data_IF_906508683750
#
_entry.id   IF_906508683750
#
_cell.length_a   1.000
_cell.length_b   1.000
_cell.length_c   1.000
_cell.angle_alpha   90.00
_cell.angle_beta   90.00
_cell.angle_gamma   90.00
#
_symmetry.space_group_name_H-M   'P 1'
#
loop_
_entity.id
_entity.type
_entity.pdbx_description
1 polymer ?
#
# COMPACT_ATOMS: atom_id res chain seq x y z
N UNK A 1 1.37 -6.70 70.54
CA UNK A 1 3.50 -6.73 69.62
C UNK A 1 2.27 -7.30 67.96
N UNK A 2 2.19 -6.37 66.65
CA UNK A 2 1.52 -6.60 65.43
C UNK A 2 2.53 -7.12 64.50
N UNK A 3 1.81 -8.39 64.13
CA UNK A 3 2.63 -8.78 62.77
C UNK A 3 2.61 -7.91 61.98
N UNK A 4 3.62 -7.40 61.16
CA UNK A 4 3.47 -6.96 59.62
C UNK A 4 3.78 -7.67 58.40
N UNK A 5 2.67 -7.19 57.78
CA UNK A 5 2.93 -8.09 56.54
C UNK A 5 3.80 -7.30 55.51
N UNK A 6 4.23 -7.73 54.89
CA UNK A 6 5.06 -7.47 54.35
C UNK A 6 4.73 -7.75 52.47
N UNK A 7 4.00 -6.84 51.87
CA UNK A 7 3.36 -5.99 50.78
C UNK A 7 4.35 -6.80 49.22
N UNK A 8 4.01 -7.28 48.68
CA UNK A 8 5.16 -7.95 47.15
C UNK A 8 5.74 -6.60 46.13
N UNK A 9 6.53 -6.54 46.40
CA UNK A 9 7.07 -5.03 45.31
C UNK A 9 7.05 -5.67 43.74
N UNK A 10 6.47 -4.98 42.77
CA UNK A 10 6.21 -5.76 41.48
C UNK A 10 7.37 -4.99 40.95
N UNK A 11 8.76 -6.42 40.68
CA UNK A 11 9.31 -6.66 39.95
C UNK A 11 9.05 -6.89 38.22
N UNK A 12 8.41 -6.21 37.35
CA UNK A 12 8.04 -6.37 36.07
C UNK A 12 7.58 -5.36 35.16
N UNK A 13 8.11 -4.12 34.55
CA UNK A 13 7.38 -3.20 33.89
C UNK A 13 8.39 -2.47 32.45
N UNK A 14 9.67 -2.76 32.64
CA UNK A 14 10.51 -2.02 32.02
C UNK A 14 10.37 -2.51 29.62
N UNK A 15 10.42 -3.82 30.19
CA UNK A 15 9.91 -4.59 28.90
C UNK A 15 9.14 -4.45 28.18
N UNK A 16 7.73 -4.57 29.24
CA UNK A 16 6.54 -4.18 28.12
C UNK A 16 6.17 -2.74 27.75
N UNK A 17 6.87 -1.66 28.09
CA UNK A 17 6.72 -0.17 27.32
C UNK A 17 7.40 -0.15 26.55
N UNK A 18 8.77 -0.75 26.36
CA UNK A 18 9.32 -0.71 25.14
C UNK A 18 8.70 -1.55 23.43
N UNK A 19 7.75 -2.58 23.77
CA UNK A 19 7.30 -3.27 22.30
C UNK A 19 6.10 -2.48 22.22
N UNK A 20 5.08 -2.28 23.18
CA UNK A 20 4.08 -1.32 23.20
C UNK A 20 4.31 0.06 22.07
N UNK A 21 5.62 0.89 22.49
CA UNK A 21 6.12 1.81 21.66
C UNK A 21 6.24 1.93 20.14
N UNK A 22 6.80 0.48 19.67
CA UNK A 22 7.55 0.10 18.43
C UNK A 22 6.13 -0.18 17.94
N UNK A 23 5.61 -1.14 18.28
CA UNK A 23 4.39 -1.66 17.72
C UNK A 23 2.75 -0.11 17.37
N UNK A 24 2.98 1.12 18.05
CA UNK A 24 2.00 2.00 18.61
C UNK A 24 2.79 2.66 16.97
N UNK A 25 4.22 3.02 16.78
CA UNK A 25 4.86 3.33 15.57
C UNK A 25 4.76 2.64 14.64
N UNK A 26 4.89 1.66 14.71
CA UNK A 26 4.53 0.90 13.12
C UNK A 26 2.85 0.91 12.81
N UNK A 27 1.79 1.31 13.37
CA UNK A 27 0.55 1.64 13.15
C UNK A 27 0.20 2.67 12.62
N UNK A 28 1.32 3.96 13.26
CA UNK A 28 1.31 5.37 12.64
C UNK A 28 1.37 5.35 11.12
N UNK A 29 3.09 4.89 11.29
CA UNK A 29 3.52 4.75 9.82
C UNK A 29 2.43 3.85 8.64
N UNK A 30 1.81 3.04 8.93
CA UNK A 30 0.88 2.27 8.18
C UNK A 30 -0.26 3.05 7.86
N UNK A 31 -0.82 3.58 8.85
CA UNK A 31 -1.95 4.85 8.83
C UNK A 31 -1.70 5.70 7.71
N UNK A 32 -0.48 6.34 7.87
CA UNK A 32 0.17 7.30 7.41
C UNK A 32 0.17 7.27 5.49
N UNK A 33 0.41 6.00 5.04
CA UNK A 33 0.63 5.65 4.26
C UNK A 33 -0.36 5.48 3.31
N UNK A 34 -1.83 5.59 4.37
CA UNK A 34 -2.79 5.48 3.27
C UNK A 34 -3.66 6.54 2.93
N UNK A 35 -3.44 7.34 2.92
CA UNK A 35 -3.77 9.15 2.39
C UNK A 35 -3.55 9.63 0.78
N UNK A 36 -2.08 9.23 0.40
CA UNK A 36 -1.28 9.08 -0.36
C UNK A 36 -1.93 8.10 -1.56
N UNK A 37 -2.20 6.75 -0.65
CA UNK A 37 -2.73 5.37 -1.79
C UNK A 37 -3.91 5.82 -2.18
N UNK A 38 -4.80 6.40 -1.30
CA UNK A 38 -6.19 6.80 -1.66
C UNK A 38 -6.20 7.63 -3.11
N UNK A 39 -5.22 7.95 -3.61
CA UNK A 39 -5.34 9.11 -4.75
C UNK A 39 -4.98 7.67 -6.08
N UNK A 40 -4.60 6.48 -5.89
CA UNK A 40 -4.26 5.87 -6.61
C UNK A 40 -5.00 5.22 -7.74
N UNK A 41 -6.52 5.25 -7.33
CA UNK A 41 -7.26 4.52 -8.29
C UNK A 41 -7.57 5.72 -9.09
N UNK A 42 -7.66 6.81 -8.94
CA UNK A 42 -7.92 8.02 -9.70
C UNK A 42 -7.03 7.89 -10.76
N UNK A 43 -5.69 7.75 -10.27
CA UNK A 43 -4.57 8.02 -11.15
C UNK A 43 -4.81 6.97 -12.28
N UNK A 44 -4.85 5.76 -12.05
CA UNK A 44 -5.00 4.49 -13.01
C UNK A 44 -6.08 4.49 -13.90
N UNK A 45 -7.58 4.71 -13.34
CA UNK A 45 -8.44 4.76 -14.68
C UNK A 45 -8.02 5.81 -15.13
N UNK A 46 -7.56 7.00 -14.77
CA UNK A 46 -7.71 8.02 -16.18
C UNK A 46 -6.32 7.77 -17.17
N UNK A 47 -5.00 7.18 -16.46
CA UNK A 47 -4.12 6.27 -17.47
C UNK A 47 -5.10 5.20 -18.50
N UNK A 48 -5.62 4.96 -17.69
CA UNK A 48 -6.05 3.57 -18.29
C UNK A 48 -6.95 3.49 -19.41
N UNK A 49 -7.89 4.41 -19.12
CA UNK A 49 -9.10 5.01 -20.08
C UNK A 49 -8.54 5.71 -21.15
N UNK A 50 -7.20 6.58 -21.49
CA UNK A 50 -6.48 7.37 -21.96
C UNK A 50 -5.34 6.54 -23.08
N UNK A 51 -5.64 5.33 -22.62
CA UNK A 51 -4.44 4.40 -23.56
C UNK A 51 -5.37 4.14 -24.65
N UNK A 52 -4.41 3.31 -25.44
CA UNK A 52 -4.35 3.00 -27.52
C UNK A 52 -5.23 2.02 -27.78
N UNK A 53 -5.73 1.14 -26.64
CA UNK A 53 -6.51 0.17 -26.83
C UNK A 53 -8.35 0.60 -26.22
N UNK A 54 -7.95 1.77 -25.42
CA UNK A 54 -9.33 2.28 -24.84
C UNK A 54 -9.82 3.56 -25.63
N UNK A 55 -10.12 4.77 -25.37
CA UNK A 55 -10.42 5.95 -25.78
C UNK A 55 -9.62 6.29 -26.08
N UNK A 56 -8.45 6.41 -26.32
CA UNK A 56 -6.95 6.58 -27.29
C UNK A 56 -7.32 5.79 -28.19
N UNK A 57 -7.96 5.00 -28.84
CA UNK A 57 -7.89 3.88 -29.97
C UNK A 57 -7.65 5.14 -31.18
N UNK A 58 -6.65 4.67 -32.14
CA UNK A 58 -6.09 5.21 -33.44
C UNK A 58 -7.51 5.38 -33.98
N UNK A 59 -8.84 4.49 -34.03
CA UNK A 59 -9.77 4.57 -35.09
C UNK A 59 -10.93 5.21 -34.53
N UNK A 60 -11.12 5.77 -33.22
CA UNK A 60 -12.17 6.58 -32.62
C UNK A 60 -11.93 8.00 -33.21
N UNK A 61 -13.12 8.72 -33.47
CA UNK A 61 -12.65 10.45 -33.46
C UNK A 61 -12.14 11.15 -32.93
N UNK A 62 -10.58 11.94 -33.41
CA UNK A 62 -10.06 13.10 -32.93
C UNK A 62 -10.31 13.88 -31.71
N UNK A 63 -12.53 13.91 -30.86
CA UNK A 63 -12.70 14.52 -29.94
C UNK A 63 -12.17 13.34 -28.59
N UNK A 64 -12.38 11.66 -29.39
CA UNK A 64 -12.06 10.50 -27.59
C UNK A 64 -10.77 10.45 -27.79
N UNK A 65 -9.90 10.41 -29.03
CA UNK A 65 -8.07 10.64 -28.52
C UNK A 65 -7.76 11.69 -28.42
N UNK A 66 -8.40 12.73 -28.10
CA UNK A 66 -7.72 14.35 -27.63
C UNK A 66 -8.36 14.50 -25.69
N UNK A 67 -9.32 13.77 -25.89
CA UNK A 67 -10.17 13.47 -24.18
C UNK A 67 -8.78 12.36 -23.74
N UNK A 68 -8.38 11.16 -24.69
CA UNK A 68 -7.76 10.29 -23.84
C UNK A 68 -6.07 11.00 -23.47
N UNK A 69 -5.79 11.73 -24.04
CA UNK A 69 -4.62 12.11 -24.05
C UNK A 69 -4.34 13.16 -22.94
N UNK A 70 -5.94 14.15 -22.45
CA UNK A 70 -5.76 14.83 -21.18
C UNK A 70 -6.10 13.88 -19.88
N UNK A 71 -6.97 12.83 -20.30
CA UNK A 71 -7.23 12.42 -18.98
C UNK A 71 -5.28 10.98 -18.50
N UNK A 72 -4.72 10.58 -19.72
CA UNK A 72 -3.56 10.50 -19.67
C UNK A 72 -2.42 10.90 -18.68
N UNK A 73 -2.36 12.23 -19.26
CA UNK A 73 -1.74 13.47 -18.65
C UNK A 73 -2.19 13.59 -17.25
N UNK A 74 -3.33 13.56 -16.71
CA UNK A 74 -3.99 14.00 -15.51
C UNK A 74 -3.19 12.17 -14.66
N UNK A 75 -3.76 11.59 -15.51
CA UNK A 75 -3.29 9.99 -14.23
C UNK A 75 -2.02 10.36 -14.01
N UNK A 76 -0.69 10.19 -15.13
CA UNK A 76 0.41 10.19 -14.99
C UNK A 76 0.68 11.86 -14.25
N UNK A 77 0.08 12.86 -13.67
CA UNK A 77 0.42 13.88 -13.13
C UNK A 77 0.99 13.39 -11.40
N UNK A 78 -0.48 12.32 -11.03
CA UNK A 78 -0.59 12.14 -9.76
C UNK A 78 1.13 10.95 -9.77
N UNK A 79 0.82 9.73 -10.75
CA UNK A 79 1.79 8.36 -10.82
C UNK A 79 3.76 9.06 -10.82
N UNK A 80 3.69 10.23 -11.64
CA UNK A 80 4.81 10.73 -11.75
C UNK A 80 5.18 12.00 -10.16
N UNK A 81 4.58 12.02 -9.62
CA UNK A 81 4.76 12.80 -8.60
C UNK A 81 3.87 12.12 -7.10
N UNK A 82 4.22 11.04 -7.14
CA UNK A 82 3.85 9.94 -5.97
C UNK A 82 4.98 10.48 -4.81
N UNK A 83 6.45 10.57 -4.84
CA UNK A 83 7.25 10.98 -4.31
C UNK A 83 6.84 12.10 -3.37
N UNK A 84 6.16 13.05 -3.85
CA UNK A 84 5.97 14.09 -3.11
C UNK A 84 4.51 13.99 -2.47
N UNK A 85 3.73 13.01 -3.16
CA UNK A 85 2.08 12.89 -2.55
C UNK A 85 2.74 12.08 -0.81
N UNK A 86 3.46 10.67 -0.87
CA UNK A 86 3.67 10.19 0.18
C UNK A 86 4.48 11.16 1.19
N UNK A 87 5.39 12.19 0.94
CA UNK A 87 5.93 13.02 1.46
C UNK A 87 5.31 13.87 2.39
N UNK A 88 4.09 14.30 1.85
CA UNK A 88 2.37 15.25 2.28
C UNK A 88 1.83 13.98 3.10
N UNK A 89 1.47 12.84 2.53
CA UNK A 89 0.26 12.06 3.38
C UNK A 89 1.13 11.70 4.55
N UNK A 90 2.46 11.20 4.69
CA UNK A 90 3.38 10.78 5.86
C UNK A 90 3.68 11.85 6.97
N UNK A 91 3.95 12.82 6.14
CA UNK A 91 3.93 13.99 7.35
C UNK A 91 2.63 14.44 7.76
N UNK A 92 1.90 14.73 7.62
CA UNK A 92 0.23 14.74 7.95
C UNK A 92 -0.26 12.96 8.80
N UNK A 93 0.31 12.11 8.33
CA UNK A 93 -0.58 11.13 8.77
C UNK A 93 0.37 10.95 10.28
N UNK A 94 1.46 10.87 10.42
CA UNK A 94 2.75 10.33 11.36
C UNK A 94 2.43 11.76 12.15
N UNK A 95 2.04 12.90 11.98
CA UNK A 95 2.26 13.75 13.01
C UNK A 95 0.95 13.48 13.99
N UNK A 96 1.11 13.55 15.51
CA UNK A 96 0.31 13.96 16.46
C UNK A 96 -0.87 14.44 16.43
N UNK A 97 -0.14 15.72 16.05
CA UNK A 97 -1.39 16.77 14.94
C UNK A 97 -0.82 17.65 14.08
N UNK A 98 -1.92 18.11 12.45
CA UNK A 98 -1.70 18.30 11.65
C UNK A 98 -2.62 19.67 11.11
N UNK A 99 -2.10 20.49 10.80
CA UNK A 99 -3.03 21.35 9.86
C UNK A 99 -1.97 21.62 8.53
N UNK A 100 -2.60 22.29 7.47
CA UNK A 100 -1.82 22.74 6.43
C UNK A 100 -0.36 23.02 6.43
N UNK A 101 -0.59 23.86 7.05
CA UNK A 101 1.37 23.87 7.57
C UNK A 101 2.24 22.80 7.38
N UNK A 102 1.45 21.92 8.16
CA UNK A 102 2.64 20.65 7.97
C UNK A 102 2.78 19.94 6.41
N UNK A 103 1.25 19.84 5.63
CA UNK A 103 1.57 19.94 4.36
C UNK A 103 2.32 20.59 3.54
N UNK A 104 2.31 21.62 3.53
CA UNK A 104 3.29 22.44 2.97
C UNK A 104 4.77 22.54 3.61
N UNK A 105 5.13 22.17 4.56
CA UNK A 105 6.09 21.98 5.15
C UNK A 105 7.32 20.54 4.26
N UNK A 106 5.75 19.84 4.25
CA UNK A 106 6.56 18.51 2.91
C UNK A 106 6.77 18.69 1.99
N UNK A 107 5.84 19.62 1.34
CA UNK A 107 6.51 20.19 -0.24
C UNK A 107 7.77 20.71 -0.09
N UNK A 108 8.07 21.71 0.69
CA UNK A 108 9.48 22.70 0.73
C UNK A 108 10.67 21.22 0.92
N UNK A 109 10.03 20.48 2.08
CA UNK A 109 11.21 19.70 2.59
C UNK A 109 12.02 19.04 1.44
N UNK A 110 11.03 18.29 1.07
CA UNK A 110 10.47 17.17 -0.14
C UNK A 110 11.07 18.15 -1.38
N UNK A 111 10.90 18.79 -2.09
CA UNK A 111 11.62 19.79 -3.15
C UNK A 111 12.93 19.95 -2.93
N UNK A 112 13.45 20.39 -1.86
CA UNK A 112 14.55 21.18 -1.82
C UNK A 112 15.46 19.51 -1.53
N UNK A 113 15.28 18.55 -1.20
CA UNK A 113 15.47 17.58 -0.65
C UNK A 113 16.03 17.00 -2.55
N UNK A 114 14.76 16.58 -2.95
CA UNK A 114 14.57 16.17 -4.39
C UNK A 114 15.68 17.09 -5.62
N UNK A 115 16.10 18.35 -5.53
CA UNK A 115 16.70 18.74 -6.26
C UNK A 115 17.90 18.58 -5.91
N UNK A 116 18.29 18.99 -4.63
CA UNK A 116 19.69 18.73 -3.98
C UNK A 116 20.40 17.12 -4.29
N UNK A 117 19.77 15.88 -4.32
CA UNK A 117 19.71 15.04 -4.31
C UNK A 117 19.90 14.27 -6.17
N UNK A 118 19.29 15.03 -6.67
CA UNK A 118 19.18 15.12 -8.15
C UNK A 118 21.19 15.70 -8.59
N UNK A 119 21.61 16.46 -7.88
CA UNK A 119 22.93 17.35 -8.47
C UNK A 119 24.04 15.78 -7.92
N UNK A 120 23.50 14.99 -7.85
CA UNK A 120 23.85 13.38 -7.71
C UNK A 120 23.96 12.60 -8.86
N UNK A 121 24.66 11.63 -9.67
CA UNK A 121 24.38 10.81 -10.07
C UNK A 121 24.24 9.34 -9.97
N UNK A 122 23.40 8.39 -10.41
CA UNK A 122 23.66 7.28 -10.86
C UNK A 122 24.17 6.40 -11.80
N UNK A 123 24.56 5.52 -11.76
CA UNK A 123 25.05 4.78 -13.12
C UNK A 123 24.83 3.25 -13.14
N UNK A 124 23.64 3.26 -12.59
CA UNK A 124 22.64 2.10 -12.66
C UNK A 124 21.68 2.20 -13.03
N UNK A 125 21.16 3.69 -13.17
CA UNK A 125 19.97 4.23 -14.11
C UNK A 125 20.41 4.30 -15.48
N UNK A 126 19.41 3.97 -16.27
CA UNK A 126 19.56 4.14 -17.49
C UNK A 126 19.76 5.75 -17.81
N UNK A 127 20.60 5.93 -18.74
CA UNK A 127 21.11 7.16 -18.84
C UNK A 127 20.41 8.07 -19.77
N UNK A 128 20.29 9.21 -19.68
CA UNK A 128 19.40 10.52 -20.05
C UNK A 128 19.68 11.33 -21.24
N UNK A 129 19.23 11.96 -21.84
CA UNK A 129 19.36 12.69 -23.15
C UNK A 129 19.27 13.76 -22.16
N UNK A 130 20.81 14.60 -22.48
CA UNK A 130 20.84 16.13 -21.87
C UNK A 130 21.69 17.02 -23.02
N UNK A 131 21.27 17.75 -22.68
CA UNK A 131 22.10 18.90 -23.84
C UNK A 131 23.29 19.62 -22.96
N UNK A 132 24.40 19.00 -23.76
CA UNK A 132 25.49 19.75 -23.22
C UNK A 132 27.25 20.09 -24.57
N UNK A 133 27.01 21.81 -24.09
CA UNK A 133 27.39 22.46 -25.05
C UNK A 133 26.66 22.65 -26.25
N UNK A 134 25.38 22.80 -26.06
CA UNK A 134 24.86 22.59 -27.37
C UNK A 134 24.63 21.52 -27.95
N UNK A 135 24.78 19.90 -27.27
CA UNK A 135 24.66 18.47 -28.18
C UNK A 135 23.87 17.90 -27.19
N UNK A 136 22.95 16.74 -27.96
CA UNK A 136 22.30 16.15 -27.31
C UNK A 136 23.25 14.69 -26.65
N UNK A 137 23.77 15.03 -25.71
CA UNK A 137 24.73 13.99 -25.26
C UNK A 137 24.00 12.89 -24.08
N UNK A 138 24.22 11.68 -23.96
CA UNK A 138 23.34 10.86 -23.01
C UNK A 138 24.32 10.54 -21.75
N UNK A 139 23.66 11.34 -20.79
CA UNK A 139 24.83 10.99 -19.77
C UNK A 139 24.03 10.36 -18.48
N UNK A 140 24.72 10.29 -17.09
CA UNK A 140 24.33 9.31 -15.80
C UNK A 140 22.75 10.30 -15.65
N UNK A 141 22.08 9.49 -15.29
CA UNK A 141 21.00 10.00 -14.97
C UNK A 141 20.95 10.45 -13.22
N UNK A 142 20.55 11.46 -13.19
CA UNK A 142 19.86 12.08 -11.59
C UNK A 142 19.63 11.38 -10.45
N UNK A 143 20.57 11.04 -9.45
CA UNK A 143 19.63 10.22 -8.09
C UNK A 143 18.47 10.45 -8.13
N UNK A 144 17.38 9.81 -8.15
CA UNK A 144 15.68 9.77 -7.09
C UNK A 144 15.40 8.86 -6.69
N UNK A 145 15.80 8.93 -5.23
CA UNK A 145 14.87 8.29 -4.38
C UNK A 145 13.47 8.12 -4.00
N UNK A 146 13.13 8.11 -5.13
CA UNK A 146 11.23 7.96 -5.47
C UNK A 146 10.22 8.12 -4.27
N UNK A 147 9.97 7.11 -3.80
CA UNK A 147 9.03 6.90 -2.85
C UNK A 147 9.65 6.72 -1.45
N UNK A 148 10.72 6.58 -1.67
CA UNK A 148 11.71 6.10 -0.37
C UNK A 148 11.77 7.36 0.14
N UNK A 149 12.28 8.77 -0.49
CA UNK A 149 12.40 9.72 -0.82
C UNK A 149 11.50 10.79 -0.04
N UNK A 150 10.37 10.47 -0.48
CA UNK A 150 8.95 10.79 -0.09
C UNK A 150 8.83 10.76 1.59
N UNK A 151 8.63 9.35 2.16
CA UNK A 151 8.96 8.69 2.71
C UNK A 151 9.84 9.39 4.20
N UNK A 152 11.20 9.51 3.42
CA UNK A 152 11.95 9.95 4.62
C UNK A 152 11.60 11.51 4.77
N UNK A 153 11.17 12.06 3.54
CA UNK A 153 11.09 13.17 4.24
C UNK A 153 9.58 13.96 4.73
N UNK A 154 8.31 13.02 4.61
CA UNK A 154 7.28 12.84 5.41
C UNK A 154 7.61 12.84 6.77
N UNK A 155 8.37 12.13 7.37
CA UNK A 155 8.42 11.66 8.61
C UNK A 155 9.47 12.56 9.04
N UNK A 156 10.60 13.00 8.79
CA UNK A 156 11.74 13.81 9.13
C UNK A 156 10.71 15.75 9.65
N UNK A 157 9.71 16.05 8.84
CA UNK A 157 8.76 17.05 8.62
C UNK A 157 7.64 16.75 9.93
N UNK A 158 7.45 15.79 10.21
CA UNK A 158 6.21 15.18 10.95
C UNK A 158 7.05 15.53 12.38
N UNK A 159 8.23 14.99 12.69
CA UNK A 159 8.74 14.89 13.84
C UNK A 159 9.19 16.95 14.32
N UNK A 160 10.28 17.42 13.12
CA UNK A 160 9.98 18.65 13.14
C UNK A 160 8.76 19.59 13.20
N UNK A 161 8.02 19.44 12.65
CA UNK A 161 6.47 19.82 13.43
C UNK A 161 6.15 19.63 14.85
N UNK A 162 5.95 18.42 15.09
CA UNK A 162 5.83 18.04 16.49
C UNK A 162 6.82 18.43 17.75
N UNK A 163 7.97 18.90 17.09
CA UNK A 163 8.54 19.34 17.80
C UNK A 163 9.08 20.95 18.05
N UNK A 164 8.53 21.45 16.66
CA UNK A 164 8.73 22.99 16.80
C UNK A 164 7.79 23.79 16.09
N UNK A 165 6.78 23.52 16.02
CA UNK A 165 5.07 24.20 15.76
C UNK A 165 4.67 25.39 16.67
N UNK A 166 5.18 25.46 18.04
CA UNK A 166 4.53 26.16 18.99
C UNK A 166 6.22 27.03 19.39
N UNK A 167 7.00 26.82 18.82
CA UNK A 167 8.55 27.44 19.20
C UNK A 167 8.64 29.14 18.91
N UNK A 168 8.75 29.79 19.98
CA UNK A 168 8.81 31.40 19.92
C UNK A 168 10.28 31.65 19.98
N UNK A 169 10.44 32.66 18.95
CA UNK A 169 11.42 33.39 18.39
C UNK A 169 12.02 34.74 18.83
N UNK A 170 12.97 34.70 19.16
CA UNK A 170 13.27 36.51 19.84
C UNK A 170 12.40 37.20 18.86
N UNK A 171 12.51 38.12 19.36
CA UNK A 171 11.20 39.58 18.36
C UNK A 171 11.57 39.98 16.97
N UNK A 172 12.71 39.71 17.10
CA UNK A 172 13.09 40.42 15.58
C UNK A 172 13.29 39.52 14.37
N UNK A 173 13.13 38.09 14.78
CA UNK A 173 12.73 37.06 14.34
C UNK A 173 11.46 36.41 14.65
N UNK A 174 10.54 36.90 15.30
CA UNK A 174 9.30 36.76 15.81
C UNK A 174 8.28 36.07 14.49
N UNK A 175 8.63 36.34 13.45
CA UNK A 175 7.79 36.77 12.30
C UNK A 175 7.96 35.10 11.84
N UNK A 176 8.81 34.22 11.86
CA UNK A 176 9.04 33.00 12.03
C UNK A 176 8.97 32.08 12.49
N UNK A 177 8.51 32.43 14.04
CA UNK A 177 7.77 31.14 14.72
C UNK A 177 7.06 30.73 14.43
N UNK A 178 6.68 29.51 15.39
CA UNK A 178 5.47 28.71 15.66
C UNK A 178 5.74 27.74 14.75
N UNK A 179 4.83 27.71 13.50
CA UNK A 179 4.26 26.73 12.43
C UNK A 179 4.75 27.44 11.07
N UNK A 180 5.23 28.73 11.14
CA UNK A 180 5.96 29.00 10.04
C UNK A 180 7.54 28.80 10.21
N UNK A 181 7.68 28.17 11.17
CA UNK A 181 9.53 27.73 11.43
C UNK A 181 9.44 26.29 10.75
N UNK A 182 8.37 25.99 10.92
CA UNK A 182 8.35 24.20 10.60
C UNK A 182 8.61 24.35 9.09
N UNK A 183 8.48 25.16 7.90
CA UNK A 183 9.07 24.99 6.74
C UNK A 183 10.28 25.07 6.39
N UNK A 184 10.82 26.32 7.14
CA UNK A 184 11.70 26.88 7.30
C UNK A 184 13.13 25.73 7.68
N UNK A 185 12.87 25.03 8.58
CA UNK A 185 13.77 23.75 9.14
C UNK A 185 13.44 22.93 8.24
N UNK A 186 12.67 22.55 7.69
CA UNK A 186 12.29 21.34 6.45
C UNK A 186 12.88 21.29 5.24
N UNK A 187 13.22 22.72 4.45
CA UNK A 187 14.25 23.24 3.81
C UNK A 187 15.33 22.69 4.18
N UNK A 188 15.88 23.00 5.25
CA UNK A 188 17.52 23.07 5.83
C UNK A 188 17.75 21.41 5.80
N UNK A 189 16.69 20.84 6.44
CA UNK A 189 16.89 19.67 6.79
C UNK A 189 16.94 18.68 5.44
N UNK A 190 15.77 19.20 4.42
CA UNK A 190 16.07 18.70 3.18
C UNK A 190 17.07 18.64 2.29
N UNK A 191 17.83 20.21 2.74
CA UNK A 191 19.15 20.00 1.86
C UNK A 191 20.50 19.00 2.74
N UNK A 192 20.39 18.87 4.06
CA UNK A 192 21.37 18.21 4.52
C UNK A 192 21.38 16.64 4.12
N UNK A 193 19.63 16.60 4.44
CA UNK A 193 19.59 14.71 4.11
C UNK A 193 19.86 14.51 2.63
N UNK A 194 19.40 15.36 1.48
CA UNK A 194 19.51 14.98 0.33
C UNK A 194 21.36 15.33 0.09
N UNK A 195 22.37 16.03 0.54
CA UNK A 195 23.68 16.16 0.53
C UNK A 195 24.22 14.19 1.38
N UNK A 196 23.35 14.16 2.50
CA UNK A 196 24.14 13.05 2.93
C UNK A 196 23.52 11.64 2.33
N UNK A 197 22.17 11.33 2.01
CA UNK A 197 21.47 10.77 0.89
C UNK A 197 22.10 10.44 -0.39
N UNK A 198 23.00 11.70 -1.11
CA UNK A 198 23.80 11.81 -2.41
C UNK A 198 24.84 10.94 -2.07
N UNK A 199 25.72 11.55 -1.32
CA UNK A 199 26.97 10.39 -0.93
C UNK A 199 26.90 9.41 -0.36
N UNK A 200 25.67 8.34 0.27
CA UNK A 200 25.67 7.35 0.55
C UNK A 200 24.52 6.30 -0.25
N UNK A 201 24.39 7.41 -1.09
CA UNK A 201 23.39 7.19 -2.89
C UNK A 201 24.39 5.46 -3.46
N UNK A 202 25.58 5.77 -3.62
CA UNK A 202 26.39 4.89 -4.22
C UNK A 202 26.34 3.27 -3.82
N UNK A 203 26.20 3.12 -2.38
CA UNK A 203 25.65 2.02 -1.95
C UNK A 203 24.17 1.77 -1.99
N UNK A 204 23.42 2.62 -1.26
CA UNK A 204 22.11 2.61 -1.23
C UNK A 204 21.76 2.20 -2.74
N UNK A 205 21.49 2.91 -3.53
CA UNK A 205 21.05 3.02 -4.71
C UNK A 205 21.35 1.84 -5.29
N UNK A 206 22.56 0.99 -5.19
CA UNK A 206 22.93 -0.42 -5.70
C UNK A 206 22.43 -1.69 -4.85
N UNK A 207 22.25 -1.21 -3.70
CA UNK A 207 21.57 -2.15 -2.76
C UNK A 207 20.35 -2.45 -3.25
N UNK A 208 19.19 -1.08 -3.12
CA UNK A 208 17.74 -1.15 -3.90
C UNK A 208 17.79 -1.98 -5.95
N UNK A 209 18.69 -1.40 -6.54
CA UNK A 209 18.57 -1.80 -7.46
C UNK A 209 18.89 -3.64 -7.72
N UNK A 210 19.83 -3.72 -6.76
CA UNK A 210 20.20 -5.28 -6.45
C UNK A 210 19.19 -6.04 -5.78
N UNK A 211 18.35 -5.75 -4.41
CA UNK A 211 17.11 -6.15 -4.09
C UNK A 211 15.97 -6.22 -5.18
N UNK A 212 15.84 -4.78 -5.41
CA UNK A 212 14.93 -4.91 -7.07
C UNK A 212 14.81 -6.21 -7.95
N UNK A 213 16.00 -6.52 -8.68
CA UNK A 213 16.49 -7.15 -9.69
C UNK A 213 15.65 -8.73 -8.91
N UNK A 214 16.80 -8.94 -7.48
CA UNK A 214 16.35 -10.13 -6.63
C UNK A 214 14.78 -10.51 -6.39
N UNK A 215 14.42 -8.99 -6.61
CA UNK A 215 12.58 -9.42 -6.44
C UNK A 215 12.02 -9.83 -7.79
N UNK A 216 12.19 -8.88 -8.38
CA UNK A 216 11.82 -9.28 -9.82
C UNK A 216 12.29 -10.54 -10.15
N UNK A 217 13.23 -11.08 -10.27
CA UNK A 217 13.69 -12.26 -10.24
C UNK A 217 13.39 -13.38 -9.55
N UNK A 218 12.95 -13.15 -8.11
CA UNK A 218 12.38 -14.53 -7.47
C UNK A 218 11.13 -15.16 -8.09
N UNK A 219 10.67 -15.06 -8.91
CA UNK A 219 9.96 -15.71 -9.69
C UNK A 219 8.38 -16.14 -8.90
N UNK A 220 7.60 -17.29 -9.36
CA UNK A 220 6.49 -17.43 -8.86
C UNK A 220 6.50 -17.87 -6.81
N UNK A 221 8.18 -18.23 -6.38
CA UNK A 221 8.03 -18.33 -5.02
C UNK A 221 7.89 -17.21 -4.34
N UNK A 222 9.09 -16.26 -4.50
CA UNK A 222 8.65 -14.59 -4.20
C UNK A 222 7.23 -14.27 -4.43
N UNK A 223 6.38 -14.28 -5.60
CA UNK A 223 5.12 -13.75 -5.16
C UNK A 223 4.18 -14.27 -4.30
N UNK A 224 4.84 -15.82 -4.00
CA UNK A 224 3.50 -16.41 -3.13
C UNK A 224 4.24 -15.63 -1.33
N UNK A 225 5.65 -16.02 -1.73
CA UNK A 225 6.16 -15.06 -0.22
C UNK A 225 5.39 -13.63 0.02
N UNK A 226 5.75 -12.82 -0.97
CA UNK A 226 4.60 -11.17 -0.82
C UNK A 226 3.54 -11.14 -0.52
N UNK A 227 2.37 -12.64 -1.19
CA UNK A 227 1.63 -12.49 -0.79
C UNK A 227 0.73 -13.26 0.31
N UNK A 228 1.83 -14.37 1.33
CA UNK A 228 1.29 -14.31 2.60
C UNK A 228 2.30 -13.32 3.45
N UNK A 229 3.45 -12.53 3.26
CA UNK A 229 3.72 -11.44 4.06
C UNK A 229 2.79 -10.39 3.83
N UNK A 230 2.03 -10.22 2.63
CA UNK A 230 0.95 -8.79 2.63
C UNK A 230 -0.30 -9.26 3.48
N UNK A 231 -0.62 -10.56 3.49
CA UNK A 231 -1.82 -10.46 4.48
C UNK A 231 -1.21 -10.86 6.04
N UNK A 232 -0.18 -11.19 6.36
CA UNK A 232 0.28 -11.02 7.85
C UNK A 232 0.67 -9.84 8.34
N UNK A 233 0.67 -8.95 7.78
CA UNK A 233 0.55 -7.77 7.74
C UNK A 233 -0.05 -6.12 8.17
N UNK A 234 -1.25 -7.15 7.77
CA UNK A 234 -2.53 -6.41 7.71
C UNK A 234 -3.10 -6.32 8.85
N UNK A 235 -3.27 -7.08 9.93
CA UNK A 235 -3.71 -6.41 11.50
C UNK A 235 -2.90 -5.06 12.38
N UNK A 236 -1.59 -4.68 11.52
CA UNK A 236 -0.76 -4.18 11.79
C UNK A 236 -0.60 -2.67 10.55
N UNK A 237 -1.38 -2.76 9.57
CA UNK A 237 -1.62 -1.69 8.99
C UNK A 237 -0.12 -1.61 8.15
N UNK A 238 0.84 -2.77 8.12
CA UNK A 238 2.07 -2.81 7.73
C UNK A 238 2.42 -3.20 6.44
N UNK A 239 1.49 -3.56 5.71
CA UNK A 239 1.70 -4.36 4.26
C UNK A 239 1.20 -3.09 3.92
N UNK A 240 1.17 -2.08 4.03
CA UNK A 240 1.48 -0.67 2.59
C UNK A 240 2.65 -0.59 2.49
N UNK A 241 3.90 -0.39 3.91
CA UNK A 241 5.00 -0.53 3.33
C UNK A 241 5.71 -1.36 2.86
N UNK A 242 5.30 -2.90 2.95
CA UNK A 242 5.89 -3.93 2.00
C UNK A 242 5.30 -3.59 0.71
N UNK A 243 4.37 -3.05 0.43
CA UNK A 243 3.57 -3.07 -1.03
C UNK A 243 4.53 -1.93 -1.44
N UNK A 244 4.80 -0.76 -0.58
CA UNK A 244 5.61 0.38 -1.21
C UNK A 244 6.49 -0.19 -2.42
N UNK A 245 7.39 -0.74 -1.82
CA UNK A 245 8.71 -1.10 -2.70
C UNK A 245 8.24 -1.87 -4.21
N UNK A 246 7.60 -3.40 -4.27
CA UNK A 246 7.30 -3.66 -4.79
C UNK A 246 5.94 -3.18 -6.08
N UNK A 247 5.51 -2.60 -5.57
CA UNK A 247 4.36 -1.65 -6.61
C UNK A 247 5.06 -0.50 -6.94
N UNK A 248 5.80 -0.24 -6.31
CA UNK A 248 6.05 1.53 -6.81
C UNK A 248 7.42 1.82 -7.13
N UNK A 249 8.61 1.02 -6.90
CA UNK A 249 9.90 1.38 -7.34
C UNK A 249 10.70 -0.41 -7.97
N UNK A 250 9.91 -1.40 -7.72
CA UNK A 250 10.47 -2.85 -7.99
C UNK A 250 10.72 -2.55 -10.26
N UNK A 251 12.08 -2.52 -10.30
CA UNK A 251 12.24 -2.85 -12.05
C UNK A 251 12.10 -1.39 -12.97
N UNK A 252 12.16 -1.22 -13.72
CA UNK A 252 11.88 -0.02 -14.58
C UNK A 252 11.72 -0.69 -15.94
N UNK A 253 10.53 0.04 -16.93
CA UNK A 253 10.38 -0.41 -17.91
C UNK A 253 9.73 1.31 -18.78
N UNK A 254 10.56 1.92 -19.46
CA UNK A 254 10.94 2.83 -20.37
C UNK A 254 10.52 4.00 -19.33
N UNK A 255 11.46 4.04 -18.23
CA UNK A 255 10.86 5.04 -16.92
C UNK A 255 10.38 5.13 -16.10
N UNK A 256 9.21 4.16 -16.27
CA UNK A 256 7.87 3.36 -15.41
C UNK A 256 8.63 2.62 -14.50
N UNK A 257 8.34 2.70 -13.41
CA UNK A 257 9.15 2.17 -12.09
C UNK A 257 7.99 1.64 -11.31
N UNK A 258 8.41 0.47 -10.80
CA UNK A 258 7.17 -0.51 -9.68
C UNK A 258 5.92 -1.12 -10.41
N UNK A 259 5.70 -2.36 -9.85
CA UNK A 259 4.59 -3.15 -10.85
C UNK A 259 3.65 -2.93 -11.52
N UNK A 260 3.09 -1.74 -10.71
CA UNK A 260 2.01 -0.70 -11.12
C UNK A 260 2.27 -0.53 -12.09
N UNK A 261 3.10 0.56 -12.47
CA UNK A 261 3.40 1.71 -13.24
C UNK A 261 3.73 0.96 -14.51
N UNK A 262 4.96 0.07 -14.34
CA UNK A 262 5.33 -1.60 -15.52
C UNK A 262 4.09 -1.74 -16.35
N UNK A 263 3.13 -1.94 -15.73
CA UNK A 263 2.26 -2.71 -15.95
C UNK A 263 0.98 -2.04 -16.68
N UNK A 264 1.08 -0.82 -16.36
CA UNK A 264 0.10 0.19 -17.19
C UNK A 264 0.62 0.63 -18.45
N UNK A 265 2.28 0.37 -18.53
CA UNK A 265 2.75 0.89 -19.24
C UNK A 265 3.11 0.02 -20.57
N UNK A 266 2.60 -0.97 -20.14
CA UNK A 266 2.53 -2.89 -21.01
C UNK A 266 3.95 -3.13 -21.19
N UNK A 267 4.74 -3.34 -19.60
CA UNK A 267 5.51 -4.24 -19.45
C UNK A 267 4.99 -5.49 -19.64
N UNK A 268 5.49 -6.55 -20.61
CA UNK A 268 5.24 -7.90 -20.33
C UNK A 268 5.67 -8.64 -19.26
N UNK A 269 6.71 -8.06 -18.38
CA UNK A 269 7.61 -8.80 -17.47
C UNK A 269 6.97 -7.98 -15.61
N UNK A 270 5.60 -7.25 -15.72
CA UNK A 270 4.84 -6.53 -14.56
C UNK A 270 3.58 -7.61 -14.50
N UNK A 271 3.24 -7.01 -13.03
CA UNK A 271 2.14 -7.97 -12.68
C UNK A 271 2.68 -8.76 -11.52
N UNK A 272 3.97 -9.37 -11.25
CA UNK A 272 4.17 -10.34 -10.61
C UNK A 272 3.67 -10.47 -8.78
N UNK A 273 3.60 -9.03 -8.33
CA UNK A 273 3.14 -8.75 -7.06
C UNK A 273 1.48 -8.07 -7.04
N UNK A 274 1.07 -8.52 -8.19
CA UNK A 274 -0.68 -8.35 -8.38
C UNK A 274 -1.24 -9.12 -8.68
N UNK A 275 -0.60 -10.32 -9.87
CA UNK A 275 -2.07 -11.13 -10.54
C UNK A 275 -2.43 -12.08 -9.30
N UNK A 276 -2.08 -12.72 -9.13
CA UNK A 276 -2.62 -13.40 -7.75
C UNK A 276 -3.44 -13.06 -6.68
N UNK A 277 -3.97 -11.37 -6.55
CA UNK A 277 -4.95 -11.11 -5.81
C UNK A 277 -5.83 -11.00 -5.98
N UNK A 278 -6.34 -11.08 -7.66
CA UNK A 278 -7.87 -11.31 -8.16
C UNK A 278 -8.30 -12.50 -8.18
N UNK A 279 -7.73 -13.67 -8.03
CA UNK A 279 -8.78 -14.72 -7.70
C UNK A 279 -9.26 -15.42 -6.01
N UNK A 280 -7.84 -14.14 -5.23
CA UNK A 280 -8.82 -14.25 -3.98
C UNK A 280 -9.92 -13.31 -3.78
N UNK A 281 -9.83 -11.74 -4.20
CA UNK A 281 -10.39 -10.99 -3.74
C UNK A 281 -12.02 -10.94 -4.81
N UNK A 282 -11.68 -11.47 -5.91
CA UNK A 282 -12.59 -11.95 -6.54
C UNK A 282 -13.45 -13.04 -6.25
N UNK A 283 -12.97 -14.25 -5.97
CA UNK A 283 -13.63 -15.43 -5.57
C UNK A 283 -13.52 -15.90 -4.48
N UNK A 284 -11.92 -16.00 -4.35
CA UNK A 284 -12.05 -16.76 -2.63
C UNK A 284 -12.60 -15.89 -1.51
N UNK A 285 -12.44 -14.53 -1.40
CA UNK A 285 -12.99 -14.17 -0.18
C UNK A 285 -14.57 -13.83 -0.37
N UNK A 286 -15.39 -13.84 -1.62
CA UNK A 286 -16.60 -13.64 -1.65
C UNK A 286 -17.32 -15.10 -1.27
N UNK A 287 -16.80 -16.26 -1.70
CA UNK A 287 -16.50 -17.55 -1.54
C UNK A 287 -16.71 -17.83 0.09
N UNK A 288 -15.47 -17.04 0.99
CA UNK A 288 -15.28 -17.31 2.56
C UNK A 288 -16.71 -16.82 2.75
N UNK A 289 -17.38 -15.53 2.92
CA UNK A 289 -18.40 -14.94 3.00
C UNK A 289 -19.70 -15.38 2.96
N UNK A 290 -19.59 -16.81 1.57
CA UNK A 290 -20.96 -17.28 1.95
C UNK A 290 -20.98 -18.70 2.87
N UNK A 291 -19.64 -19.12 3.23
CA UNK A 291 -18.69 -19.98 4.37
C UNK A 291 -19.70 -19.53 5.80
N UNK A 292 -19.19 -18.49 5.94
CA UNK A 292 -19.35 -17.50 7.46
C UNK A 292 -21.28 -17.63 7.42
N UNK A 293 -21.66 -17.23 5.94
CA UNK A 293 -23.21 -17.07 5.85
C UNK A 293 -23.93 -18.07 6.32
N UNK A 294 -23.87 -19.38 5.66
CA UNK A 294 -24.06 -20.64 5.46
C UNK A 294 -24.14 -21.11 7.25
N UNK A 295 -22.78 -20.92 7.96
CA UNK A 295 -22.55 -21.37 9.38
C UNK A 295 -23.23 -20.68 10.35
N UNK A 296 -23.42 -19.13 10.17
CA UNK A 296 -24.41 -19.17 11.05
C UNK A 296 -25.39 -19.46 11.75
N UNK A 297 -25.56 -19.27 13.07
CA UNK A 297 -27.27 -19.80 13.68
C UNK A 297 -28.52 -19.57 13.07
N UNK A 298 -29.76 -20.30 12.53
CA UNK A 298 -30.55 -19.83 11.91
C UNK A 298 -31.39 -18.52 12.37
N UNK A 299 -31.42 -18.27 13.26
CA UNK A 299 -31.99 -16.76 13.63
C UNK A 299 -31.02 -15.80 13.45
N UNK A 300 -29.53 -15.63 13.26
CA UNK A 300 -29.05 -14.87 13.00
C UNK A 300 -28.99 -14.67 11.55
N UNK A 301 -29.10 -16.25 10.94
CA UNK A 301 -29.30 -16.33 9.14
C UNK A 301 -28.82 -15.07 7.88
N UNK A 302 -30.23 -14.48 8.23
CA UNK A 302 -30.72 -13.29 7.60
C UNK A 302 -29.77 -12.19 7.53
N UNK A 303 -29.39 -11.63 9.06
CA UNK A 303 -28.47 -10.36 9.00
C UNK A 303 -27.69 -10.69 8.64
N UNK A 304 -26.27 -12.05 8.76
CA UNK A 304 -25.20 -12.61 8.70
C UNK A 304 -25.45 -12.20 7.22
N UNK A 305 -26.32 -12.77 6.39
CA UNK A 305 -26.19 -12.90 4.97
C UNK A 305 -26.30 -11.58 4.67
N UNK A 306 -27.10 -10.60 4.81
CA UNK A 306 -26.90 -9.37 4.24
C UNK A 306 -25.95 -8.79 4.15
N UNK A 307 -25.05 -8.71 5.65
CA UNK A 307 -24.06 -8.31 5.79
C UNK A 307 -22.28 -8.98 4.58
N UNK A 308 -23.04 -10.13 4.97
CA UNK A 308 -21.82 -10.57 4.28
C UNK A 308 -21.47 -10.46 2.69
N UNK A 309 -23.10 -10.55 1.98
CA UNK A 309 -23.30 -9.81 0.78
C UNK A 309 -22.77 -9.06 0.36
N UNK A 310 -22.94 -7.93 0.93
CA UNK A 310 -22.60 -6.40 0.65
C UNK A 310 -21.01 -6.43 1.05
N UNK A 311 -20.64 -7.06 1.70
CA UNK A 311 -18.90 -6.66 1.91
C UNK A 311 -18.03 -7.92 0.71
N UNK A 312 -19.00 -8.74 0.52
CA UNK A 312 -18.79 -9.43 -0.77
C UNK A 312 -18.80 -8.90 -2.00
N UNK A 313 -19.64 -8.46 -2.38
CA UNK A 313 -20.14 -7.56 -2.96
C UNK A 313 -18.77 -6.64 -3.24
N UNK A 314 -18.06 -5.72 -2.39
CA UNK A 314 -17.36 -4.49 -2.65
C UNK A 314 -15.94 -5.68 -2.82
N UNK A 315 -15.59 -6.30 -1.81
CA UNK A 315 -14.34 -7.22 -2.50
C UNK A 315 -14.73 -7.36 -3.83
N UNK A 316 -15.19 -8.38 -4.76
CA UNK A 316 -15.56 -8.59 -5.95
C UNK A 316 -15.59 -7.01 -6.90
N UNK A 317 -16.54 -6.08 -6.73
CA UNK A 317 -16.33 -4.86 -7.88
C UNK A 317 -14.85 -4.42 -7.68
N UNK A 318 -14.23 -4.16 -6.52
CA UNK A 318 -13.21 -2.79 -6.13
C UNK A 318 -12.02 -3.60 -5.62
N UNK A 319 -12.29 -4.97 -4.82
CA UNK A 319 -11.36 -5.64 -4.45
C UNK A 319 -10.69 -5.39 -2.98
N UNK A 320 -11.63 -3.92 -2.78
CA UNK A 320 -11.34 -3.72 -0.48
C UNK A 320 -11.35 -5.21 -0.10
N UNK A 321 -10.48 -5.61 1.00
CA UNK A 321 -10.78 -6.78 1.31
C UNK A 321 -11.03 -6.47 3.13
N UNK A 322 -10.88 -5.75 3.43
CA UNK A 322 -10.73 -5.17 5.07
C UNK A 322 -11.83 -5.68 5.92
N UNK A 323 -13.22 -4.94 5.10
CA UNK A 323 -14.34 -5.54 5.63
C UNK A 323 -14.81 -6.26 5.88
N UNK A 324 -14.06 -7.36 4.80
CA UNK A 324 -14.64 -9.17 5.26
C UNK A 324 -13.20 -9.42 5.99
N UNK A 325 -11.95 -9.51 6.17
CA UNK A 325 -10.97 -9.45 6.93
C UNK A 325 -11.05 -9.54 8.43
N UNK A 326 -11.45 -8.41 8.61
CA UNK A 326 -12.01 -7.68 9.87
C UNK A 326 -13.31 -8.55 10.89
N UNK A 327 -13.70 -9.63 9.66
CA UNK A 327 -15.03 -10.03 10.82
C UNK A 327 -14.64 -11.46 11.12
N UNK A 328 -13.26 -11.88 11.06
CA UNK A 328 -12.43 -13.40 11.32
C UNK A 328 -11.14 -13.47 11.30
N UNK A 329 -10.66 -11.89 11.29
CA UNK A 329 -8.70 -12.03 11.36
C UNK A 329 -8.57 -12.10 13.29
N UNK A 330 -9.41 -11.45 14.17
CA UNK A 330 -9.32 -10.97 15.67
C UNK A 330 -10.03 -12.47 16.48
N UNK A 331 -10.94 -12.54 15.98
CA UNK A 331 -11.92 -13.92 16.56
C UNK A 331 -11.82 -15.36 16.05
N UNK A 332 -11.00 -15.37 14.83
CA UNK A 332 -10.80 -16.68 14.30
C UNK A 332 -9.57 -16.49 13.54
N UNK A 333 -8.12 -16.53 14.75
CA UNK A 333 -6.94 -16.46 13.63
C UNK A 333 -6.41 -17.37 12.66
N UNK A 334 -7.04 -18.48 13.00
CA UNK A 334 -7.15 -19.89 12.16
C UNK A 334 -7.47 -19.81 10.57
N UNK A 335 -8.30 -19.13 10.46
CA UNK A 335 -8.85 -18.76 9.46
C UNK A 335 -7.99 -17.99 8.44
N UNK A 336 -7.78 -17.01 9.54
CA UNK A 336 -6.74 -15.69 8.80
C UNK A 336 -5.47 -16.01 8.58
N UNK A 337 -4.85 -17.61 8.82
CA UNK A 337 -3.53 -17.92 8.39
C UNK A 337 -3.77 -18.41 7.55
N UNK A 338 -4.98 -19.17 7.42
CA UNK A 338 -5.43 -19.80 6.16
C UNK A 338 -5.61 -19.04 5.05
N UNK A 339 -6.56 -18.02 5.32
CA UNK A 339 -6.73 -16.79 4.33
C UNK A 339 -5.05 -16.60 3.40
N UNK A 340 -4.37 -16.09 4.94
CA UNK A 340 -2.65 -15.27 4.33
C UNK A 340 -1.97 -16.37 2.87
N UNK A 341 -2.13 -18.09 3.79
CA UNK A 341 -1.38 -18.86 3.19
C UNK A 341 -1.95 -19.10 1.60
N UNK A 342 -3.18 -18.84 1.50
CA UNK A 342 -4.06 -19.12 0.18
C UNK A 342 -3.77 -17.91 -0.56
N UNK A 343 -3.70 -17.10 -0.19
CA UNK A 343 -3.17 -15.26 -0.91
C UNK A 343 -1.97 -15.61 -1.59
N UNK A 344 -0.62 -16.14 -0.86
CA UNK A 344 0.30 -16.96 -0.95
C UNK A 344 0.39 -17.82 -2.11
N UNK A 345 -0.65 -18.84 -2.48
CA UNK A 345 -0.29 -19.81 -2.94
C UNK A 345 -1.11 -19.64 -4.23
N UNK A 346 -1.94 -18.59 -4.23
CA UNK A 346 -2.55 -18.03 -5.21
C UNK A 346 -1.70 -16.99 -6.07
N UNK A 347 -0.64 -16.17 -5.72
CA UNK A 347 0.05 -15.37 -6.31
C UNK A 347 1.44 -16.61 -6.78
N UNK A 348 1.96 -17.48 -5.96
CA UNK A 348 2.72 -18.58 -6.61
C UNK A 348 1.31 -19.24 -7.89
N UNK A 349 1.19 -19.67 -7.83
CA UNK A 349 0.60 -20.49 -9.35
C UNK A 349 0.07 -19.57 -9.96
N UNK A 350 -0.76 -18.25 -10.16
CA UNK A 350 -1.03 -17.81 -11.24
C UNK A 350 0.04 -17.21 -12.17
N UNK A 351 1.19 -16.37 -11.10
CA UNK A 351 2.45 -16.63 -11.65
C UNK A 351 3.43 -17.65 -12.66
N UNK A 352 3.33 -18.98 -11.86
CA UNK A 352 3.86 -19.66 -12.68
C UNK A 352 3.23 -20.50 -13.91
N UNK A 353 1.79 -19.66 -13.91
CA UNK A 353 1.21 -20.37 -14.77
C UNK A 353 1.43 -19.48 -15.78
N UNK A 354 1.91 -18.17 -15.57
CA UNK A 354 2.24 -17.32 -16.73
C UNK A 354 1.05 -16.35 -16.91
N UNK A 355 -0.15 -16.19 -15.66
CA UNK A 355 -1.26 -15.44 -16.16
C UNK A 355 -0.43 -14.04 -15.80
N UNK A 356 -1.02 -12.95 -16.22
CA UNK A 356 -0.26 -10.99 -15.91
C UNK A 356 -1.32 -10.47 -15.83
N UNK A 357 -2.03 -10.06 -14.95
CA UNK A 357 -2.96 -8.65 -14.20
C UNK A 357 -2.55 -7.74 -14.05
N UNK A 358 -2.75 -6.47 -13.60
CA UNK A 358 -2.45 -5.29 -12.72
C UNK A 358 -3.65 -4.53 -12.38
N UNK A 359 -3.34 -4.05 -11.34
CA UNK A 359 -4.50 -3.13 -11.24
C UNK A 359 -4.27 -1.79 -10.50
N UNK A 360 -4.96 -0.77 -10.31
CA UNK A 360 -5.19 0.16 -9.87
C UNK A 360 -5.47 0.84 -8.76
N UNK A 361 -6.10 0.14 -8.16
CA UNK A 361 -6.53 0.07 -6.57
C UNK A 361 -6.52 -1.26 -5.79
N UNK A 362 -6.90 -2.54 -6.64
CA UNK A 362 -7.13 -3.17 -5.40
C UNK A 362 -7.71 -4.68 -6.23
N UNK A 363 -7.18 -4.93 -7.34
CA UNK A 363 -7.58 -5.87 -8.31
C UNK A 363 -9.01 -6.81 -8.21
N UNK A 364 -9.76 -5.55 -8.03
CA UNK A 364 -11.29 -6.13 -8.32
C UNK A 364 -11.81 -6.27 -9.62
N UNK A 365 -13.06 -6.68 -9.99
CA UNK A 365 -13.49 -6.61 -10.86
C UNK A 365 -13.61 -5.51 -12.24
N UNK A 366 -13.27 -3.88 -11.83
CA UNK A 366 -13.61 -3.36 -12.38
C UNK A 366 -12.12 -2.87 -12.89
N UNK A 367 -10.76 -3.18 -11.81
CA UNK A 367 -9.34 -3.62 -12.73
C UNK A 367 -8.96 -4.57 -13.69
N UNK A 368 -9.94 -5.32 -13.38
CA UNK A 368 -9.67 -6.97 -14.46
C UNK A 368 -10.69 -6.51 -15.26
N UNK A 369 -11.98 -5.93 -15.49
CA UNK A 369 -12.57 -5.69 -16.85
C UNK A 369 -11.98 -4.40 -17.75
N UNK A 370 -11.15 -3.56 -16.89
CA UNK A 370 -10.56 -2.40 -17.80
C UNK A 370 -8.90 -2.61 -18.42
N UNK A 371 -8.25 -3.81 -17.35
CA UNK A 371 -7.14 -4.41 -17.87
C UNK A 371 -6.84 -5.96 -19.14
N UNK A 372 -8.03 -6.21 -19.28
CA UNK A 372 -8.35 -7.34 -20.30
C UNK A 372 -7.91 -6.92 -21.51
N UNK A 373 -7.05 -5.62 -21.75
CA UNK A 373 -6.67 -5.41 -23.42
C UNK A 373 -5.01 -5.63 -23.23
N UNK A 374 -4.83 -5.37 -21.79
CA UNK A 374 -3.00 -5.44 -21.55
C UNK A 374 -2.93 -6.91 -20.60
N UNK A 375 -3.92 -7.42 -20.21
CA UNK A 375 -3.55 -8.38 -19.65
C UNK A 375 -3.29 -10.17 -20.47
N UNK A 376 -2.18 -10.99 -19.74
CA UNK A 376 -2.20 -12.17 -20.33
C UNK A 376 -2.67 -13.06 -19.53
N UNK A 377 -3.57 -13.84 -20.47
CA UNK A 377 -4.31 -15.05 -19.79
C UNK A 377 -5.38 -14.43 -18.75
N UNK A 378 -6.18 -13.68 -19.08
CA UNK A 378 -7.33 -13.17 -18.34
C UNK A 378 -8.40 -14.24 -18.03
N UNK A 379 -8.59 -14.51 -18.72
CA UNK A 379 -9.69 -16.22 -18.46
C UNK A 379 -8.97 -17.59 -17.72
N UNK A 380 -7.82 -17.37 -18.10
CA UNK A 380 -7.16 -18.92 -17.15
C UNK A 380 -7.24 -17.88 -15.00
N UNK A 381 -7.25 -16.58 -15.55
CA UNK A 381 -6.94 -16.18 -13.94
C UNK A 381 -8.73 -16.03 -13.63
N UNK A 382 -9.61 -15.92 -14.30
CA UNK A 382 -10.82 -16.00 -13.95
C UNK A 382 -11.37 -17.92 -13.22
N UNK A 383 -10.88 -18.70 -14.03
CA UNK A 383 -10.96 -20.01 -13.70
C UNK A 383 -10.09 -20.43 -12.81
N UNK A 384 -9.12 -19.88 -12.31
CA UNK A 384 -7.91 -20.43 -10.61
C UNK A 384 -8.65 -19.59 -10.35
N UNK A 385 -9.68 -18.48 -10.16
CA UNK A 385 -10.61 -17.76 -9.20
C UNK A 385 -11.58 -18.71 -8.76
N UNK A 386 -12.00 -19.15 -9.97
CA UNK A 386 -13.36 -19.97 -9.14
C UNK A 386 -12.77 -21.57 -8.66
N UNK A 387 -11.63 -21.95 -8.89
CA UNK A 387 -11.42 -23.24 -8.03
C UNK A 387 -10.94 -22.63 -6.78
N UNK A 388 -10.40 -21.46 -6.58
CA UNK A 388 -10.28 -20.78 -5.60
C UNK A 388 -11.24 -20.67 -4.18
N UNK A 389 -12.26 -20.04 -5.09
CA UNK A 389 -13.75 -19.93 -4.49
C UNK A 389 -14.37 -21.29 -3.86
N UNK A 390 -14.00 -22.08 -5.05
CA UNK A 390 -14.72 -23.76 -4.86
C UNK A 390 -13.54 -24.12 -3.66
N UNK A 391 -12.40 -24.04 -3.24
CA UNK A 391 -11.40 -23.99 -2.33
C UNK A 391 -11.48 -23.19 -1.25
N UNK A 392 -11.57 -21.70 -0.88
CA UNK A 392 -12.08 -21.18 0.41
C UNK A 392 -13.58 -21.61 0.78
N UNK A 393 -14.59 -22.00 -0.13
CA UNK A 393 -15.67 -22.41 0.49
C UNK A 393 -15.67 -23.22 1.36
N UNK A 394 -14.93 -24.86 0.82
CA UNK A 394 -15.07 -25.59 1.38
C UNK A 394 -14.00 -25.85 2.85
N UNK A 395 -12.85 -24.95 2.85
CA UNK A 395 -11.77 -24.94 3.48
C UNK A 395 -12.72 -23.94 4.86
N UNK A 396 -12.99 -22.77 4.45
CA UNK A 396 -13.77 -22.02 5.43
C UNK A 396 -14.68 -22.96 6.54
N UNK A 397 -15.46 -23.40 5.46
CA UNK A 397 -16.58 -23.72 5.96
C UNK A 397 -16.17 -25.39 6.99
N UNK A 398 -15.29 -25.97 6.41
CA UNK A 398 -15.14 -27.29 7.24
C UNK A 398 -14.24 -26.84 8.31
N UNK A 399 -13.17 -25.79 8.13
CA UNK A 399 -12.68 -25.21 9.47
C UNK A 399 -13.40 -24.59 10.63
N UNK A 400 -14.60 -24.05 9.84
CA UNK A 400 -15.41 -23.35 11.30
C UNK A 400 -16.52 -23.75 11.93
N UNK A 401 -16.79 -25.37 10.90
CA UNK A 401 -17.31 -26.42 11.40
C UNK A 401 -16.65 -27.03 12.78
N UNK A 402 -15.53 -27.65 12.13
CA UNK A 402 -14.27 -28.68 12.73
C UNK A 402 -13.89 -28.25 14.16
N UNK A 403 -13.38 -26.51 14.22
CA UNK A 403 -13.00 -26.41 15.37
C UNK A 403 -13.78 -25.31 16.17
N UNK A 404 -15.59 -25.33 15.83
CA UNK A 404 -15.89 -24.47 16.20
C UNK A 404 -15.62 -23.01 16.57
N UNK A 405 -15.48 -22.34 15.56
CA UNK A 405 -15.28 -20.80 15.24
C UNK A 405 -16.12 -19.77 15.49
N UNK A 406 -15.79 -18.96 16.60
CA UNK A 406 -16.91 -17.93 16.55
C UNK A 406 -17.05 -16.90 15.77
N UNK A 407 -17.06 -17.34 14.50
CA UNK A 407 -17.25 -16.29 12.76
C UNK A 407 -18.69 -15.28 13.08
N UNK A 408 -18.77 -14.04 12.23
CA UNK A 408 -20.57 -13.76 12.87
C UNK A 408 -21.51 -14.40 12.80
N UNK A 409 -22.54 -14.22 13.67
CA UNK A 409 -23.48 -15.26 13.87
C UNK A 409 -23.43 -16.53 14.43
N UNK A 410 -22.35 -17.23 15.15
CA UNK A 410 -21.67 -17.86 15.86
C UNK A 410 -20.95 -17.66 17.32
N UNK A 411 -21.81 -16.36 17.93
CA UNK A 411 -21.25 -15.63 19.04
C UNK A 411 -22.08 -16.47 19.83
N UNK A 412 -21.36 -16.35 21.32
CA UNK A 412 -21.92 -16.89 22.63
C UNK A 412 -23.14 -16.53 23.02
N UNK A 413 -24.49 -17.26 23.54
CA UNK A 413 -25.44 -15.70 23.90
C UNK A 413 -24.81 -15.05 25.28
N UNK A 414 -23.45 -14.95 25.66
CA UNK A 414 -22.91 -14.32 26.93
C UNK A 414 -22.21 -13.10 25.68
N UNK A 415 -21.39 -13.40 25.25
CA UNK A 415 -20.98 -12.51 24.13
C UNK A 415 -21.70 -11.61 23.62
N UNK A 416 -23.14 -12.06 22.96
CA UNK A 416 -24.45 -11.44 22.50
C UNK A 416 -24.97 -10.75 23.59
N UNK A 417 -25.16 -10.87 25.19
CA UNK A 417 -25.08 -10.02 26.08
C UNK A 417 -24.23 -8.58 26.14
N UNK A 418 -23.28 -8.87 26.02
CA UNK A 418 -21.67 -7.83 26.48
C UNK A 418 -21.76 -6.99 25.33
N UNK A 419 -21.87 -7.16 24.17
CA UNK A 419 -22.58 -6.33 23.16
C UNK A 419 -23.54 -5.66 22.84
N UNK A 420 -24.56 -6.23 23.50
CA UNK A 420 -25.69 -5.29 23.63
C UNK A 420 -26.09 -4.48 24.75
N UNK A 421 -24.74 -4.66 25.62
CA UNK A 421 -24.74 -4.03 26.40
C UNK A 421 -23.62 -2.41 26.23
N UNK A 422 -22.45 -2.80 25.49
CA UNK A 422 -22.19 -2.10 24.81
C UNK A 422 -22.33 -0.97 23.66
N UNK A 423 -23.74 -1.26 23.60
CA UNK A 423 -24.43 -0.40 22.29
C UNK A 423 -25.54 0.46 23.12
N UNK A 424 -25.57 0.03 24.37
CA UNK A 424 -26.01 1.27 25.53
C UNK A 424 -25.35 2.08 26.00
#
# INVERSE_FOLDING_TARGET
MTTASAAPTPTGSADKKKGAGTMAALQRIGRSLMLPVAVLPAAALLVRLGNTDMLGRPSFPGFFTKIAGFMTAGGNAILDNMALLFAVGIAIGYAKKSDGSTALSAVVGYLVFKNVLATFTDKNLPKVATVVDGKVAMVSAPVDAKVLGGVVMGLVVALLYQRFYRTKLPDWAGFFGGRRLVPILSAFAGLLIGVVFGYIWPVLGTGLHNFGEWLVGSGAVGAGIFGVANRALIPIGMHHLLNSFPWFQAGDYQGKSGDIARFLAGDPTAGQFMTGFFPIMMFGLPAACLAIWQCARPERRKVVGGMMFSIALTSFVTGVTEPIEFTFMFIAPVLYAIHAVLTGVSMALTWALGMKDGFGFSAGAVDFGLNLGIATNPWGLVLVGLCFGALYYVVFRFAIIKFNLPTPGRESDEELAELAKAEK
#
